data_IF_060952424695
#
_entry.id   IF_060952424695
#
_cell.length_a   1.000
_cell.length_b   1.000
_cell.length_c   1.000
_cell.angle_alpha   90.00
_cell.angle_beta   90.00
_cell.angle_gamma   90.00
#
_symmetry.space_group_name_H-M   'P 1'
#
loop_
_entity.id
_entity.type
_entity.pdbx_description
1 polymer ?
#
# COMPACT_ATOMS: atom_id res chain seq x y z
N UNK A 1 5.82 -10.31 4.09
CA UNK A 1 4.55 -9.50 3.22
C UNK A 1 3.58 -10.18 3.60
N UNK A 2 2.36 -9.79 3.26
CA UNK A 2 0.72 -10.58 2.96
C UNK A 2 0.02 -10.29 1.98
N UNK A 3 -0.26 -11.39 1.29
CA UNK A 3 -0.69 -10.77 0.16
C UNK A 3 -2.23 -11.99 -0.20
N UNK A 4 -3.29 -11.10 -0.57
CA UNK A 4 -4.57 -11.97 -1.10
C UNK A 4 -3.92 -13.24 -2.45
N UNK A 5 -4.96 -14.34 -2.38
CA UNK A 5 -4.75 -15.37 -2.90
C UNK A 5 -4.01 -15.18 -4.75
N UNK A 6 -4.68 -14.77 -5.28
CA UNK A 6 -3.99 -13.81 -6.63
C UNK A 6 -3.16 -13.39 -6.82
N UNK A 7 -2.80 -12.57 -6.02
CA UNK A 7 -1.23 -11.60 -5.87
C UNK A 7 -0.31 -12.10 -5.52
N UNK A 8 -0.87 -12.92 -4.00
CA UNK A 8 0.16 -14.34 -3.61
C UNK A 8 1.02 -15.27 -4.68
N UNK A 9 -0.04 -16.12 -5.24
CA UNK A 9 0.18 -16.68 -6.82
C UNK A 9 1.13 -15.83 -7.57
N UNK A 10 1.10 -14.75 -8.26
CA UNK A 10 2.00 -14.13 -9.08
C UNK A 10 3.22 -13.87 -7.95
N UNK A 11 3.49 -13.52 -7.01
CA UNK A 11 4.59 -13.16 -6.24
C UNK A 11 5.54 -14.32 -5.93
N UNK A 12 4.82 -15.26 -5.28
CA UNK A 12 5.85 -16.74 -5.27
C UNK A 12 6.01 -17.25 -6.74
N UNK A 13 5.40 -17.16 -7.71
CA UNK A 13 5.45 -17.45 -9.18
C UNK A 13 6.57 -17.38 -9.08
N UNK A 14 7.01 -15.63 -9.11
CA UNK A 14 8.22 -14.82 -9.03
C UNK A 14 9.44 -15.48 -8.79
N UNK A 15 9.27 -15.98 -7.46
CA UNK A 15 10.24 -16.01 -6.44
C UNK A 15 10.27 -15.14 -5.12
N UNK A 16 9.36 -14.59 -4.82
CA UNK A 16 8.88 -13.64 -4.01
C UNK A 16 8.31 -14.25 -2.45
N UNK A 17 8.63 -13.94 -1.19
CA UNK A 17 8.47 -14.44 -0.17
C UNK A 17 6.92 -13.79 -0.15
N UNK A 18 6.29 -14.38 0.17
CA UNK A 18 4.80 -13.85 0.47
C UNK A 18 3.85 -14.84 1.70
N UNK A 19 3.17 -14.17 1.88
CA UNK A 19 2.48 -15.39 3.09
C UNK A 19 0.17 -14.87 2.61
N UNK A 20 -0.39 -15.99 2.42
CA UNK A 20 -1.86 -15.48 2.14
C UNK A 20 -2.65 -14.90 3.28
N UNK A 21 -3.24 -13.76 2.79
CA UNK A 21 -3.95 -13.56 3.86
C UNK A 21 -5.56 -13.38 3.14
N UNK A 22 -7.07 -13.70 3.40
CA UNK A 22 -8.19 -13.72 3.42
C UNK A 22 -8.83 -12.75 3.27
N UNK A 23 -8.99 -12.13 1.75
CA UNK A 23 -10.41 -11.56 1.50
C UNK A 23 -11.35 -11.29 2.94
N UNK A 24 -12.21 -10.36 3.41
CA UNK A 24 -13.44 -10.18 4.26
C UNK A 24 -14.62 -11.50 3.83
N UNK A 25 -14.56 -11.30 2.25
CA UNK A 25 -15.81 -12.38 2.02
C UNK A 25 -15.41 -13.74 2.33
N UNK A 26 -13.86 -14.03 2.46
CA UNK A 26 -13.00 -15.42 2.17
C UNK A 26 -12.78 -16.18 3.62
N UNK A 27 -13.29 -15.73 4.63
CA UNK A 27 -13.13 -16.19 6.29
C UNK A 27 -12.23 -15.33 6.77
N UNK A 28 -12.00 -15.71 8.23
CA UNK A 28 -10.89 -15.62 9.13
C UNK A 28 -9.98 -16.25 9.80
N UNK A 29 -8.37 -16.18 9.73
CA UNK A 29 -8.51 -14.17 10.06
C UNK A 29 -8.49 -13.61 8.47
N UNK A 30 -8.54 -12.26 8.41
CA UNK A 30 -8.61 -11.68 7.02
C UNK A 30 -7.94 -9.92 6.84
N UNK A 31 -8.04 -9.81 6.10
CA UNK A 31 -7.02 -8.68 6.29
C UNK A 31 -7.20 -7.73 6.63
N UNK A 32 -8.98 -7.50 6.99
CA UNK A 32 -9.13 -6.00 7.79
C UNK A 32 -8.78 -6.76 9.40
N UNK A 33 -8.63 -7.90 10.44
CA UNK A 33 -8.40 -8.21 11.11
C UNK A 33 -7.44 -8.01 11.15
N UNK A 34 -6.00 -8.13 10.34
CA UNK A 34 -4.52 -7.27 10.70
C UNK A 34 -4.24 -6.32 10.47
N UNK A 35 -5.48 -5.53 10.01
CA UNK A 35 -5.23 -3.57 9.99
C UNK A 35 -5.54 -3.67 11.00
N UNK A 36 -6.70 -3.91 11.94
CA UNK A 36 -7.12 -3.67 13.69
C UNK A 36 -5.99 -4.18 14.18
N UNK A 37 -5.33 -5.19 14.22
CA UNK A 37 -4.35 -5.75 15.04
C UNK A 37 -3.04 -4.85 15.21
N UNK A 38 -2.83 -3.74 14.13
CA UNK A 38 -2.28 -3.25 13.57
C UNK A 38 -0.81 -4.30 13.05
N UNK A 39 -0.67 -5.12 12.19
CA UNK A 39 -0.04 -6.13 11.83
C UNK A 39 0.35 -5.44 10.44
N UNK A 40 -0.02 -4.24 9.78
CA UNK A 40 -0.52 -3.83 8.93
C UNK A 40 0.33 -2.37 8.76
N UNK A 41 1.46 -1.97 8.28
CA UNK A 41 1.83 -0.33 7.59
C UNK A 41 1.56 0.07 6.38
N UNK A 42 1.62 -0.53 5.69
CA UNK A 42 1.71 -0.23 4.20
C UNK A 42 0.52 -1.31 3.38
N UNK A 43 -0.22 -0.45 2.68
CA UNK A 43 -1.18 -1.12 1.62
C UNK A 43 -1.26 -1.25 0.17
N UNK A 44 -0.92 -1.97 -0.67
CA UNK A 44 -1.21 -1.42 -2.27
C UNK A 44 -2.46 -2.40 -2.59
N UNK A 45 -3.49 -1.69 -2.98
CA UNK A 45 -4.75 -2.15 -3.15
C UNK A 45 -5.59 -1.44 -4.41
N UNK A 46 -5.16 -2.26 -5.17
CA UNK A 46 -5.48 -2.02 -6.77
C UNK A 46 -6.82 -2.66 -7.31
N UNK A 47 -7.86 -2.10 -7.80
CA UNK A 47 -8.82 -3.10 -7.38
C UNK A 47 -9.15 -2.43 -9.50
N UNK A 48 -10.41 -3.37 -9.67
CA UNK A 48 -10.39 -3.47 -11.97
C UNK A 48 -12.35 -3.90 -11.45
N UNK A 49 -12.98 -2.90 -11.99
CA UNK A 49 -14.46 -3.44 -12.08
C UNK A 49 -14.84 -3.40 -10.97
N UNK A 50 -16.35 -2.72 -11.19
CA UNK A 50 -17.48 -2.42 -9.97
C UNK A 50 -18.01 -3.37 -8.81
N UNK A 51 -17.31 -4.47 -9.29
CA UNK A 51 -17.40 -5.76 -7.87
C UNK A 51 -16.29 -5.88 -7.28
N UNK A 52 -15.36 -5.53 -7.74
CA UNK A 52 -13.85 -6.10 -6.79
C UNK A 52 -14.31 -4.26 -6.33
N UNK A 53 -14.18 -3.50 -6.69
CA UNK A 53 -14.15 -2.38 -6.08
C UNK A 53 -15.17 -2.04 -4.72
N UNK A 54 -16.42 -2.68 -4.53
CA UNK A 54 -17.19 -2.78 -3.86
C UNK A 54 -16.52 -3.63 -3.02
N UNK A 55 -16.28 -5.25 -3.21
CA UNK A 55 -15.85 -5.56 -2.34
C UNK A 55 -14.60 -5.40 -1.41
N UNK A 56 -13.30 -4.41 -2.15
CA UNK A 56 -12.42 -4.19 -1.39
C UNK A 56 -12.65 -2.83 -0.78
N UNK A 57 -13.81 -2.13 -0.74
CA UNK A 57 -14.28 -1.05 0.49
C UNK A 57 -14.32 -1.13 1.67
N UNK A 58 -14.27 -2.41 2.38
CA UNK A 58 -14.04 -2.58 3.41
C UNK A 58 -12.47 -2.65 4.03
N UNK A 59 -11.40 -3.37 3.08
CA UNK A 59 -10.22 -2.71 2.85
C UNK A 59 -9.88 -0.91 3.43
N UNK A 60 -10.14 -0.46 2.38
CA UNK A 60 -9.58 0.54 2.53
C UNK A 60 -10.17 1.76 3.42
N UNK A 61 -11.34 1.29 4.04
CA UNK A 61 -11.71 1.88 4.75
C UNK A 61 -11.64 1.89 6.84
N UNK A 62 -11.11 0.15 6.75
CA UNK A 62 -10.17 -0.11 7.85
C UNK A 62 -8.51 0.07 7.67
N UNK A 63 -7.96 1.08 6.48
CA UNK A 63 -6.57 1.42 6.08
C UNK A 63 -7.17 2.52 6.84
N UNK A 64 -7.98 3.78 6.33
CA UNK A 64 -8.15 5.27 6.76
C UNK A 64 -8.25 5.28 8.08
N UNK A 65 -9.74 4.22 8.57
CA UNK A 65 -9.88 4.33 10.15
C UNK A 65 -8.44 4.19 11.28
N UNK A 66 -7.78 3.17 11.06
CA UNK A 66 -6.71 3.01 11.53
C UNK A 66 -5.00 3.90 11.04
N UNK A 67 -5.33 4.67 9.88
CA UNK A 67 -4.13 5.67 9.92
C UNK A 67 -3.18 4.34 9.42
N UNK A 68 -3.60 3.56 8.27
CA UNK A 68 -2.88 2.52 7.86
C UNK A 68 -2.36 3.38 6.18
N UNK A 69 -1.17 4.08 5.60
CA UNK A 69 -1.24 4.39 4.96
C UNK A 69 -1.66 3.40 3.31
N UNK A 70 -2.11 3.49 2.79
CA UNK A 70 -2.61 3.07 1.27
C UNK A 70 -2.53 3.83 0.05
N UNK A 71 -2.56 2.66 -1.06
CA UNK A 71 -2.55 3.22 -2.33
C UNK A 71 -3.60 2.77 -3.03
N UNK A 72 -3.80 2.97 -4.36
CA UNK A 72 -4.78 2.34 -5.17
C UNK A 72 -4.69 2.67 -6.47
N UNK A 73 -3.23 2.62 -6.60
CA UNK A 73 -2.26 1.86 -7.90
C UNK A 73 -1.31 1.73 -7.85
N UNK A 74 -0.84 1.20 -8.80
CA UNK A 74 0.50 0.61 -9.19
C UNK A 74 1.52 1.63 -9.05
N UNK A 75 0.95 2.63 -10.03
CA UNK A 75 1.94 4.24 -10.13
C UNK A 75 2.15 4.56 -8.66
N UNK A 76 1.22 4.67 -7.59
CA UNK A 76 1.49 5.21 -6.66
C UNK A 76 2.38 3.94 -5.22
N UNK A 77 2.14 3.02 -5.94
CA UNK A 77 3.10 1.78 -5.11
C UNK A 77 4.65 2.37 -5.38
N UNK A 78 5.05 2.19 -6.63
CA UNK A 78 6.25 2.62 -7.39
C UNK A 78 7.01 3.93 -6.69
N UNK A 79 5.98 4.82 -6.75
CA UNK A 79 6.32 6.48 -5.88
C UNK A 79 6.51 6.04 -4.75
N UNK A 80 6.19 5.32 -3.93
CA UNK A 80 6.10 5.08 -2.48
C UNK A 80 7.67 4.51 -2.56
N UNK A 81 7.67 2.92 -2.85
CA UNK A 81 8.78 2.53 -3.35
C UNK A 81 9.93 3.05 -3.09
N UNK A 82 9.71 4.64 -4.35
CA UNK A 82 11.05 4.85 -4.16
C UNK A 82 11.31 6.07 -3.87
N UNK A 83 10.18 6.55 -2.59
CA UNK A 83 10.15 7.16 -1.35
C UNK A 83 10.84 6.82 -0.30
N UNK A 84 10.79 5.49 -0.20
CA UNK A 84 10.95 4.50 1.17
C UNK A 84 12.68 4.49 0.60
N UNK A 85 13.12 4.60 -0.22
CA UNK A 85 15.17 4.00 -0.41
C UNK A 85 15.28 5.79 -0.55
N UNK A 86 15.14 6.43 -0.25
CA UNK A 86 15.86 7.93 -0.46
C UNK A 86 15.82 7.95 1.16
N UNK A 87 15.15 7.11 2.41
CA UNK A 87 15.19 7.29 3.86
C UNK A 87 15.95 8.79 4.54
N UNK A 88 15.24 9.47 4.80
CA UNK A 88 15.56 10.47 6.12
C UNK A 88 16.68 10.91 6.22
N UNK A 89 17.25 10.95 5.27
CA UNK A 89 18.70 11.54 5.78
C UNK A 89 19.46 12.56 4.65
N UNK A 90 18.24 12.70 3.61
CA UNK A 90 18.37 13.76 2.91
C UNK A 90 17.68 14.69 2.87
N UNK A 91 17.04 15.19 3.71
CA UNK A 91 15.90 15.86 3.80
C UNK A 91 16.82 17.78 3.82
N UNK A 92 16.96 18.24 2.58
CA UNK A 92 17.87 19.35 2.28
C UNK A 92 16.14 20.54 2.00
N UNK A 93 16.27 20.79 3.07
CA UNK A 93 15.40 22.14 3.52
C UNK A 93 15.96 23.20 2.46
N UNK A 94 14.58 23.67 1.78
CA UNK A 94 15.26 24.90 0.72
C UNK A 94 13.82 25.89 0.93
N UNK A 95 13.89 27.36 0.91
CA UNK A 95 12.97 28.53 0.77
C UNK A 95 12.75 28.37 -0.76
N UNK A 96 11.51 28.63 -1.05
CA UNK A 96 10.92 29.02 -2.30
C UNK A 96 11.37 30.05 -2.78
N UNK A 97 12.01 30.79 -1.70
CA UNK A 97 13.32 32.17 -2.69
C UNK A 97 13.98 31.33 -3.34
N UNK A 98 15.00 30.64 -2.23
CA UNK A 98 16.50 29.80 -3.20
C UNK A 98 16.06 29.30 -4.25
N UNK A 99 14.32 28.24 -4.45
CA UNK A 99 14.39 27.67 -5.53
C UNK A 99 14.09 28.30 -6.75
N UNK A 100 13.23 29.64 -6.64
CA UNK A 100 13.25 30.96 -7.95
C UNK A 100 14.68 31.53 -8.19
N UNK A 101 15.71 31.59 -7.31
CA UNK A 101 16.75 32.00 -7.93
C UNK A 101 17.54 31.18 -8.99
N UNK A 102 17.11 29.77 -8.50
CA UNK A 102 18.02 28.79 -9.73
C UNK A 102 17.66 28.94 -10.85
N UNK A 103 16.31 29.24 -11.52
CA UNK A 103 15.98 29.91 -12.71
C UNK A 103 15.69 31.00 -13.52
N UNK A 104 16.73 32.00 -12.85
CA UNK A 104 17.09 33.41 -13.54
C UNK A 104 18.63 32.97 -13.86
#
# INVERSE_FOLDING_TARGET
MVATRGTYDVLTKAGLQAEVVNKVAEGRPHIVDMIKNDEISLIINTTEGRQATKDSSSIRRSAESHFVYYTTTLAGGDAVSQALRVGGNEEQVRSLQSLHQRLA
#
